data_IF_615984315576
#
_entry.id   IF_615984315576
#
_cell.length_a   1.000
_cell.length_b   1.000
_cell.length_c   1.000
_cell.angle_alpha   90.00
_cell.angle_beta   90.00
_cell.angle_gamma   90.00
#
_symmetry.space_group_name_H-M   'P 1'
#
loop_
_entity.id
_entity.type
_entity.pdbx_description
1 polymer ?
#
# COMPACT_ATOMS: atom_id res chain seq x y z
N UNK A 1 -11.59 11.67 32.92
CA UNK A 1 -11.74 10.90 31.85
C UNK A 1 -10.94 9.73 31.46
N UNK A 2 -11.65 9.00 30.87
CA UNK A 2 -10.92 7.69 30.93
C UNK A 2 -10.16 7.70 29.32
N UNK A 3 -8.91 7.31 29.64
CA UNK A 3 -8.25 7.46 28.36
C UNK A 3 -7.60 6.25 28.12
N UNK A 4 -8.59 5.41 26.52
CA UNK A 4 -8.44 4.51 26.04
C UNK A 4 -7.02 3.75 25.76
N UNK A 5 -5.82 3.59 26.52
CA UNK A 5 -5.31 2.95 25.88
C UNK A 5 -4.98 1.34 25.39
N UNK A 6 -4.75 1.57 24.06
CA UNK A 6 -5.18 0.57 22.77
C UNK A 6 -3.60 -0.09 23.11
N UNK A 7 -3.55 -1.28 23.89
CA UNK A 7 -2.38 -2.07 23.84
C UNK A 7 -2.42 -2.62 22.88
N UNK A 8 -1.37 -2.35 22.18
CA UNK A 8 -1.39 -3.82 20.63
C UNK A 8 -1.58 -4.91 20.99
N UNK A 9 -2.19 -5.67 20.44
CA UNK A 9 -2.16 -7.54 20.89
C UNK A 9 -0.58 -7.78 20.90
N UNK A 10 -0.23 -8.77 21.44
CA UNK A 10 1.09 -8.91 21.92
C UNK A 10 1.67 -9.94 20.58
N UNK A 11 1.22 -10.12 19.96
CA UNK A 11 1.32 -11.09 18.58
C UNK A 11 1.30 -10.15 17.33
N UNK A 12 2.26 -9.06 17.42
CA UNK A 12 2.59 -8.38 15.78
C UNK A 12 3.56 -9.04 15.48
N UNK A 13 3.19 -8.82 13.99
CA UNK A 13 4.19 -10.11 13.08
C UNK A 13 4.35 -9.47 11.86
N UNK A 14 5.67 -8.74 12.02
CA UNK A 14 5.85 -8.05 10.63
C UNK A 14 6.05 -8.92 9.42
N UNK A 15 4.95 -8.84 8.32
CA UNK A 15 4.69 -9.87 7.36
C UNK A 15 6.00 -9.46 6.18
N UNK A 16 5.79 -7.88 5.87
CA UNK A 16 6.80 -7.70 4.53
C UNK A 16 6.96 -6.23 4.59
N UNK A 17 8.10 -5.66 5.00
CA UNK A 17 8.50 -4.44 4.21
C UNK A 17 8.82 -3.82 2.89
N UNK A 18 8.46 -2.57 2.41
CA UNK A 18 8.73 -2.21 1.35
C UNK A 18 9.72 -1.34 1.20
N UNK A 19 9.99 -0.68 0.49
CA UNK A 19 11.14 0.39 0.35
C UNK A 19 11.08 1.66 -1.22
N UNK A 20 11.02 2.66 -0.51
CA UNK A 20 10.30 3.78 -1.25
C UNK A 20 11.29 4.74 -1.38
N UNK A 21 11.86 5.56 -2.68
CA UNK A 21 12.98 6.24 -2.33
C UNK A 21 12.81 8.07 -2.07
N UNK A 22 10.97 7.82 -1.69
CA UNK A 22 10.62 9.13 -1.78
C UNK A 22 9.59 8.68 -0.07
N UNK A 23 9.18 10.17 0.57
CA UNK A 23 8.05 9.47 1.69
C UNK A 23 6.98 9.51 1.18
N UNK A 24 6.10 8.59 1.84
CA UNK A 24 4.84 7.83 1.65
C UNK A 24 3.83 8.13 2.24
N UNK A 25 3.09 9.26 1.85
CA UNK A 25 2.08 10.26 2.56
C UNK A 25 0.79 9.45 2.74
N UNK A 26 0.74 8.49 2.11
CA UNK A 26 -0.90 7.85 1.87
C UNK A 26 -0.21 5.99 1.43
N UNK A 27 -1.59 5.08 2.24
CA UNK A 27 -1.43 3.91 1.63
C UNK A 27 -2.73 3.49 2.10
N UNK A 28 -2.81 2.56 1.29
CA UNK A 28 -4.28 1.83 1.03
C UNK A 28 -4.43 0.34 1.13
N UNK A 29 -5.22 -0.70 2.00
CA UNK A 29 -5.66 -1.81 1.99
C UNK A 29 -6.56 -2.29 1.14
N UNK A 30 -6.28 -3.38 -0.01
CA UNK A 30 -7.68 -4.06 -0.33
C UNK A 30 -8.51 -4.21 0.46
N UNK A 31 -10.20 -4.44 0.09
CA UNK A 31 -11.12 -4.79 0.74
C UNK A 31 -10.92 -6.50 1.26
N UNK A 32 -10.22 -7.30 0.00
CA UNK A 32 -10.14 -8.67 0.57
C UNK A 32 -8.67 -9.17 1.42
N UNK A 33 -7.74 -7.89 1.67
CA UNK A 33 -6.92 -8.24 2.41
C UNK A 33 -5.45 -8.44 1.86
N UNK A 34 -5.51 -9.06 0.48
CA UNK A 34 -4.58 -9.36 -0.41
C UNK A 34 -3.36 -8.89 -1.24
N UNK A 35 -3.76 -7.40 -1.36
CA UNK A 35 -3.26 -6.28 -1.77
C UNK A 35 -2.88 -5.07 -0.77
N UNK A 36 -2.24 -4.67 -0.75
CA UNK A 36 -1.62 -2.89 -0.15
C UNK A 36 -1.05 -2.07 -1.22
N UNK A 37 -1.76 -1.01 -1.45
CA UNK A 37 -1.17 -0.15 -2.34
C UNK A 37 -0.21 1.42 -1.28
N UNK A 38 0.99 1.46 -2.43
CA UNK A 38 1.49 2.48 -1.42
C UNK A 38 1.85 3.45 -2.51
N UNK A 39 1.43 4.73 -1.92
CA UNK A 39 2.04 6.26 -3.29
C UNK A 39 2.84 6.87 -2.27
N UNK A 40 4.01 7.99 -2.89
CA UNK A 40 4.27 8.41 -2.91
C UNK A 40 4.80 10.00 -3.86
N UNK A 41 5.18 11.14 -2.27
CA UNK A 41 5.88 12.07 -2.82
C UNK A 41 5.85 12.50 -4.47
N UNK A 42 6.16 11.93 -4.86
CA UNK A 42 7.29 12.06 -6.39
C UNK A 42 5.76 11.14 -7.78
N UNK A 43 4.86 10.56 -6.54
CA UNK A 43 3.88 10.04 -7.83
C UNK A 43 3.73 9.12 -8.08
N UNK A 44 5.06 8.16 -7.58
CA UNK A 44 4.86 6.78 -7.95
C UNK A 44 3.90 5.94 -7.46
N UNK A 45 2.98 4.93 -7.65
CA UNK A 45 1.72 4.22 -7.21
C UNK A 45 2.62 2.86 -7.21
N UNK A 46 3.01 2.07 -5.99
CA UNK A 46 3.28 0.86 -5.80
C UNK A 46 1.81 -0.04 -5.40
N UNK A 47 1.84 -1.14 -5.94
CA UNK A 47 0.72 -2.41 -5.28
C UNK A 47 2.00 -3.31 -4.60
N UNK A 48 2.02 -4.31 -4.07
CA UNK A 48 2.36 -4.99 -3.07
C UNK A 48 1.30 -6.23 -2.77
N UNK A 49 1.54 -7.78 -2.92
CA UNK A 49 0.91 -8.61 -2.33
C UNK A 49 0.91 -8.72 -1.37
N UNK A 50 0.08 -8.76 0.22
CA UNK A 50 0.46 -8.97 0.86
C UNK A 50 0.64 -10.40 1.95
N UNK A 51 -0.49 -11.07 1.59
CA UNK A 51 -0.36 -12.62 1.71
C UNK A 51 0.48 -13.35 0.71
N UNK A 52 0.94 -14.64 0.70
CA UNK A 52 1.11 -15.52 -0.13
C UNK A 52 -0.63 -16.53 -1.00
N UNK A 53 -0.45 -15.40 -1.71
CA UNK A 53 -1.49 -15.86 -2.40
C UNK A 53 -1.36 -16.80 -3.43
N UNK A 54 -1.67 -17.89 -3.58
CA UNK A 54 -1.22 -19.51 -4.05
C UNK A 54 -1.29 -19.30 -5.53
N UNK A 55 -1.87 -17.94 -5.94
CA UNK A 55 -2.28 -17.90 -7.94
C UNK A 55 -0.78 -16.90 -7.78
N UNK A 56 -0.31 -15.71 -6.92
CA UNK A 56 0.93 -15.46 -7.52
C UNK A 56 1.72 -15.88 -6.53
N UNK A 57 2.65 -17.07 -7.37
CA UNK A 57 3.94 -17.81 -6.62
C UNK A 57 5.56 -16.87 -6.83
N UNK A 58 5.27 -16.07 -5.96
CA UNK A 58 6.57 -14.83 -5.20
C UNK A 58 6.54 -15.07 -4.07
N UNK A 59 7.55 -16.57 -3.54
CA UNK A 59 8.02 -16.56 -2.06
C UNK A 59 8.59 -15.09 -1.46
N UNK A 60 7.75 -14.74 -0.71
CA UNK A 60 8.42 -13.60 0.31
C UNK A 60 9.59 -13.98 1.02
N UNK A 61 10.64 -14.73 0.65
CA UNK A 61 12.07 -15.07 1.30
C UNK A 61 12.76 -13.68 0.94
N UNK A 62 12.54 -12.79 0.25
CA UNK A 62 13.40 -11.48 -0.40
C UNK A 62 13.36 -10.21 0.30
N UNK A 63 14.09 -9.84 1.24
CA UNK A 63 13.88 -8.16 1.76
C UNK A 63 13.91 -7.11 0.81
N UNK A 64 13.69 -7.42 -0.68
CA UNK A 64 13.47 -6.49 -1.51
C UNK A 64 12.01 -7.22 -2.60
N UNK A 65 11.16 -7.22 -1.88
CA UNK A 65 9.77 -7.35 -2.46
C UNK A 65 9.18 -6.43 -3.76
N UNK A 66 9.69 -6.50 -5.37
CA UNK A 66 9.66 -5.74 -6.30
C UNK A 66 7.79 -6.05 -6.05
N UNK A 67 7.20 -4.34 -6.51
CA UNK A 67 5.45 -4.50 -6.89
C UNK A 67 5.41 -5.33 -7.88
N UNK A 68 4.04 -5.82 -7.69
CA UNK A 68 3.64 -6.20 -8.15
C UNK A 68 2.82 -5.45 -9.81
N UNK A 69 2.53 -4.00 -9.18
CA UNK A 69 2.61 -3.13 -10.24
C UNK A 69 3.35 -1.61 -9.53
N UNK A 70 3.43 -1.48 -10.56
CA UNK A 70 4.49 0.07 -10.34
C UNK A 70 3.65 1.48 -11.49
N UNK A 71 2.63 2.24 -10.97
CA UNK A 71 2.51 3.38 -11.67
C UNK A 71 3.13 4.66 -11.50
N UNK A 72 3.17 5.73 -12.45
CA UNK A 72 4.15 6.36 -12.24
C UNK A 72 3.47 7.33 -13.51
N UNK A 73 2.26 7.88 -13.41
CA UNK A 73 1.35 8.29 -14.36
C UNK A 73 1.71 10.30 -13.93
N UNK A 74 1.77 10.52 -12.49
CA UNK A 74 1.92 11.84 -12.14
C UNK A 74 3.25 12.06 -11.50
N UNK A 75 3.65 13.45 -11.61
CA UNK A 75 4.91 13.64 -10.97
C UNK A 75 5.02 14.13 -9.68
N UNK A 76 3.41 14.51 -9.33
CA UNK A 76 3.45 15.37 -8.14
C UNK A 76 2.54 14.08 -7.19
N UNK A 77 2.71 14.87 -5.54
CA UNK A 77 2.39 14.16 -4.41
C UNK A 77 1.32 13.45 -4.67
N UNK A 78 0.57 12.12 -4.03
CA UNK A 78 -0.59 11.67 -4.27
C UNK A 78 -0.87 11.52 -2.75
N UNK A 79 -1.80 12.32 -2.11
CA UNK A 79 -2.14 12.78 -0.88
C UNK A 79 -3.52 11.90 -0.71
N UNK A 80 -3.80 11.30 -1.32
CA UNK A 80 -5.02 10.48 -0.68
C UNK A 80 -5.26 8.77 -1.86
N UNK A 81 -5.49 7.88 -1.35
CA UNK A 81 -5.71 6.75 -2.01
C UNK A 81 -6.87 5.51 -1.13
N UNK A 82 -7.80 5.07 -1.97
CA UNK A 82 -9.15 4.50 -1.82
C UNK A 82 -9.27 3.33 -2.42
N UNK A 83 -9.33 2.01 -2.03
CA UNK A 83 -9.36 0.67 -3.21
C UNK A 83 -10.94 0.93 -3.54
N UNK A 84 -11.44 0.88 -4.52
CA UNK A 84 -12.90 -0.04 -4.66
C UNK A 84 -13.38 -0.88 -3.54
N UNK A 85 -14.21 -0.86 -3.15
CA UNK A 85 -14.99 -2.13 -2.11
C UNK A 85 -15.64 -3.12 -2.75
N UNK A 86 -15.44 -3.26 -3.90
CA UNK A 86 -15.93 -4.95 -4.26
C UNK A 86 -14.98 -5.33 -5.97
N UNK A 87 -14.34 -4.58 -6.71
CA UNK A 87 -13.89 -4.55 -7.58
C UNK A 87 -12.27 -3.94 -7.65
N UNK A 88 -11.39 -4.39 -8.54
CA UNK A 88 -10.03 -4.34 -8.68
C UNK A 88 -9.42 -2.95 -9.73
N UNK A 89 -9.98 -1.66 -8.67
CA UNK A 89 -9.84 -0.71 -8.98
C UNK A 89 -9.27 0.39 -7.30
N UNK A 90 -8.23 0.96 -7.78
CA UNK A 90 -7.60 1.86 -6.80
C UNK A 90 -7.74 3.40 -7.57
N UNK A 91 -8.30 4.06 -6.62
CA UNK A 91 -8.59 5.91 -6.98
C UNK A 91 -6.96 6.24 -6.08
N UNK A 92 -6.68 7.20 -7.14
CA UNK A 92 -5.62 7.99 -6.42
C UNK A 92 -5.55 9.20 -6.65
N UNK A 93 -5.76 10.20 -5.65
CA UNK A 93 -5.96 11.64 -5.99
C UNK A 93 -4.62 12.38 -5.61
N UNK A 94 -4.14 13.25 -6.13
CA UNK A 94 -3.19 14.26 -6.33
C UNK A 94 -2.82 15.79 -5.72
N UNK A 95 -2.05 16.28 -5.68
CA UNK A 95 -1.67 17.83 -6.09
C UNK A 95 -1.84 18.20 -7.23
N UNK A 96 -2.09 17.34 -8.30
CA UNK A 96 -1.74 17.66 -9.78
C UNK A 96 -3.41 17.99 -10.71
N UNK A 97 -4.14 17.86 -9.66
CA UNK A 97 -5.71 17.86 -10.18
C UNK A 97 -6.27 16.90 -11.04
N UNK A 98 -5.69 15.80 -10.78
CA UNK A 98 -6.32 14.43 -10.92
C UNK A 98 -6.67 13.56 -10.02
N UNK A 99 -7.29 12.62 -10.51
CA UNK A 99 -7.99 11.56 -9.62
C UNK A 99 -8.21 10.24 -10.27
#
# INVERSE_FOLDING_TARGET
GSVLSSKAHPNFKEVSTFSHRSAVPCLAQSPDGDLVASATENGDVCVHACHQHTRYRTPMASSKVKPFRHYNDSERAIVTMQFHPREAFLYAGGDDFTI
#
